data_IF_625866620419
#
_entry.id   IF_625866620419
#
_cell.length_a   1.000
_cell.length_b   1.000
_cell.length_c   1.000
_cell.angle_alpha   90.00
_cell.angle_beta   90.00
_cell.angle_gamma   90.00
#
_symmetry.space_group_name_H-M   'P 1'
#
loop_
_entity.id
_entity.type
_entity.pdbx_description
1 polymer ?
#
# COMPACT_ATOMS: atom_id res chain seq x y z
N UNK A 1 24.66 6.65 -8.83
CA UNK A 1 23.17 6.17 -7.94
C UNK A 1 22.58 5.22 -9.23
N UNK A 2 22.44 3.72 -8.18
CA UNK A 2 21.85 2.74 -8.82
C UNK A 2 20.20 2.29 -8.31
N UNK A 3 19.53 2.20 -8.68
CA UNK A 3 17.42 2.37 -8.49
C UNK A 3 17.46 0.84 -9.10
N UNK A 4 16.67 0.16 -8.38
CA UNK A 4 16.47 -0.96 -8.84
C UNK A 4 14.86 -1.10 -8.47
N UNK A 5 14.72 -2.22 -9.19
CA UNK A 5 12.85 -2.35 -8.71
C UNK A 5 12.94 -3.80 -8.49
N UNK A 6 12.47 -4.40 -7.34
CA UNK A 6 12.56 -5.71 -7.46
C UNK A 6 11.26 -6.58 -6.90
N UNK A 7 10.80 -7.32 -7.94
CA UNK A 7 9.23 -7.57 -7.46
C UNK A 7 9.23 -9.13 -7.36
N UNK A 8 8.74 -9.61 -6.19
CA UNK A 8 8.80 -10.84 -5.41
C UNK A 8 7.62 -11.33 -5.64
N UNK A 9 6.92 -12.44 -6.56
CA UNK A 9 5.85 -13.25 -6.88
C UNK A 9 5.41 -13.86 -5.53
N UNK A 10 4.09 -14.17 -5.68
CA UNK A 10 3.31 -15.18 -4.43
C UNK A 10 2.09 -15.41 -5.39
N UNK A 11 1.16 -16.29 -5.18
CA UNK A 11 0.04 -16.52 -5.67
C UNK A 11 -1.11 -15.43 -5.08
N UNK A 12 -1.56 -14.80 -6.42
CA UNK A 12 -2.80 -13.74 -6.37
C UNK A 12 -2.10 -12.26 -5.85
N UNK A 13 -0.35 -12.44 -5.27
CA UNK A 13 -0.03 -10.98 -4.96
C UNK A 13 1.21 -10.91 -5.05
N UNK A 14 1.87 -9.87 -5.66
CA UNK A 14 3.52 -9.15 -6.29
C UNK A 14 3.81 -8.23 -4.94
N UNK A 15 4.69 -8.34 -4.36
CA UNK A 15 5.41 -7.15 -3.25
C UNK A 15 6.43 -6.43 -4.64
N UNK A 16 6.37 -5.39 -4.18
CA UNK A 16 7.60 -4.57 -4.83
C UNK A 16 7.84 -3.90 -4.22
N UNK A 17 9.44 -3.65 -4.51
CA UNK A 17 10.60 -2.76 -3.78
C UNK A 17 10.93 -2.03 -4.42
N UNK A 18 11.16 -0.67 -4.10
CA UNK A 18 12.35 0.12 -4.64
C UNK A 18 13.15 1.03 -3.85
N UNK A 19 14.40 0.52 -4.50
CA UNK A 19 15.73 0.38 -3.91
C UNK A 19 16.30 1.56 -4.50
N UNK A 20 16.96 2.51 -3.23
CA UNK A 20 18.49 3.20 -4.08
C UNK A 20 19.27 3.32 -3.41
N UNK A 21 20.17 2.73 -4.43
CA UNK A 21 21.61 2.57 -3.86
C UNK A 21 21.63 1.27 -2.39
N UNK A 22 20.81 0.26 -2.99
CA UNK A 22 20.77 -0.65 -1.89
C UNK A 22 19.66 -0.54 -0.74
N UNK A 23 19.31 0.66 -0.41
CA UNK A 23 18.53 1.18 0.25
C UNK A 23 17.35 0.89 -0.11
N UNK A 24 15.85 0.37 0.59
CA UNK A 24 14.76 0.65 0.67
C UNK A 24 14.03 1.95 0.82
N UNK A 25 13.60 2.41 -0.72
CA UNK A 25 12.57 3.73 -0.27
C UNK A 25 11.33 3.92 -0.59
N UNK A 26 10.62 2.55 -1.08
CA UNK A 26 9.34 2.89 -1.72
C UNK A 26 9.02 0.98 -1.96
N UNK A 27 7.61 1.08 -0.92
CA UNK A 27 7.49 0.04 -1.19
C UNK A 27 5.65 -0.41 -1.58
N UNK A 28 5.21 -1.31 -2.49
CA UNK A 28 3.86 -1.57 -3.06
C UNK A 28 3.40 -3.25 -2.64
N UNK A 29 2.18 -2.88 -2.53
CA UNK A 29 1.98 -4.42 -2.82
C UNK A 29 0.37 -4.50 -3.82
N UNK A 30 1.06 -5.34 -4.73
CA UNK A 30 -0.13 -5.57 -6.12
C UNK A 30 -0.84 -6.82 -5.83
N UNK A 31 -2.21 -6.61 -6.49
CA UNK A 31 -3.31 -7.91 -6.59
C UNK A 31 -4.02 -7.78 -7.47
N UNK A 32 -3.56 -8.52 -8.43
CA UNK A 32 -3.70 -8.72 -9.92
C UNK A 32 -5.62 -8.90 -9.60
N UNK A 33 -5.67 -9.96 -8.95
CA UNK A 33 -7.42 -9.99 -8.66
C UNK A 33 -8.16 -8.95 -7.86
N UNK A 34 -7.53 -8.08 -7.22
CA UNK A 34 -8.27 -7.06 -6.36
C UNK A 34 -7.32 -6.23 -6.86
N UNK A 35 -7.30 -5.57 -7.87
CA UNK A 35 -6.42 -3.77 -7.63
C UNK A 35 -6.81 -2.40 -7.02
N UNK A 36 -6.26 -1.92 -5.74
CA UNK A 36 -6.88 -0.62 -5.59
C UNK A 36 -7.47 0.09 -6.83
N UNK A 37 -7.50 0.17 -8.24
CA UNK A 37 -7.99 0.85 -8.74
C UNK A 37 -7.78 2.15 -9.25
N UNK A 38 -6.73 2.52 -8.51
CA UNK A 38 -5.99 3.97 -8.92
C UNK A 38 -5.48 4.09 -10.21
N UNK A 39 -5.98 4.98 -11.01
CA UNK A 39 -5.71 5.55 -12.12
C UNK A 39 -6.74 4.84 -13.37
N UNK A 40 -7.74 3.60 -12.63
CA UNK A 40 -8.83 3.07 -13.56
C UNK A 40 -9.94 4.37 -14.19
N UNK A 41 -10.05 4.44 -15.32
CA UNK A 41 -11.20 4.83 -16.05
C UNK A 41 -11.91 3.78 -16.11
N UNK A 42 -13.48 4.48 -15.81
CA UNK A 42 -14.55 4.35 -15.96
C UNK A 42 -15.38 5.07 -16.52
N UNK A 43 -16.58 3.77 -17.60
CA UNK A 43 -18.26 4.95 -17.65
C UNK A 43 -18.75 4.40 -16.83
N UNK A 44 -19.19 5.22 -15.79
CA UNK A 44 -20.01 5.25 -14.85
C UNK A 44 -21.23 5.86 -15.18
N UNK A 45 -22.56 5.54 -14.08
CA UNK A 45 -23.66 6.56 -14.07
C UNK A 45 -23.97 7.04 -12.71
N UNK A 46 -24.05 8.42 -12.20
CA UNK A 46 -24.70 9.29 -11.59
C UNK A 46 -26.08 8.67 -10.46
N UNK A 47 -25.65 8.11 -9.66
CA UNK A 47 -26.53 7.35 -8.18
C UNK A 47 -27.28 8.46 -8.24
N UNK A 48 -26.61 9.15 -6.95
CA UNK A 48 -27.33 10.24 -6.34
C UNK A 48 -26.37 11.78 -6.44
N UNK A 49 -26.85 13.02 -6.59
CA UNK A 49 -26.62 14.07 -6.26
C UNK A 49 -26.68 14.40 -4.39
N UNK A 50 -25.51 15.37 -4.06
CA UNK A 50 -25.75 15.19 -2.66
C UNK A 50 -24.97 16.42 -2.44
N UNK A 51 -26.08 17.10 -2.32
CA UNK A 51 -25.56 18.98 -2.61
C UNK A 51 -24.48 19.17 -0.94
N UNK A 52 -25.03 18.94 -0.03
CA UNK A 52 -24.30 18.81 1.51
C UNK A 52 -23.10 18.10 1.27
N UNK A 53 -22.20 17.48 0.58
CA UNK A 53 -21.26 17.18 0.58
C UNK A 53 -20.58 17.55 -0.80
N UNK A 54 -21.01 18.37 -1.55
CA UNK A 54 -20.77 18.91 -2.60
C UNK A 54 -19.33 18.38 -3.29
N UNK A 55 -21.05 17.34 -4.23
CA UNK A 55 -20.54 16.24 -5.24
C UNK A 55 -22.00 15.16 -5.44
N UNK A 56 -21.74 14.07 -5.62
CA UNK A 56 -21.77 12.92 -6.55
C UNK A 56 -21.94 11.48 -6.27
N UNK A 57 -22.42 10.58 -5.76
CA UNK A 57 -22.34 9.24 -6.39
C UNK A 57 -22.64 8.97 -7.62
N UNK A 58 -21.21 8.20 -7.90
CA UNK A 58 -21.26 7.14 -8.95
C UNK A 58 -21.24 6.17 -9.25
N UNK A 59 -22.05 5.21 -9.52
CA UNK A 59 -21.78 3.85 -9.98
C UNK A 59 -20.98 3.87 -11.09
N UNK A 60 -19.88 2.90 -10.70
CA UNK A 60 -18.19 2.55 -11.62
C UNK A 60 -18.50 1.14 -11.27
N UNK A 61 -17.90 0.11 -12.30
CA UNK A 61 -17.46 -1.02 -12.49
C UNK A 61 -17.29 -1.84 -11.23
N UNK A 62 -18.19 -2.41 -10.26
CA UNK A 62 -17.84 -3.42 -8.79
C UNK A 62 -17.66 -2.25 -7.54
N UNK A 63 -18.39 -1.18 -7.99
CA UNK A 63 -18.14 0.14 -6.73
C UNK A 63 -19.20 1.20 -6.96
N UNK A 64 -19.40 1.51 -5.95
CA UNK A 64 -19.70 3.30 -5.54
C UNK A 64 -18.84 4.13 -5.61
N UNK A 65 -18.48 5.21 -6.13
CA UNK A 65 -17.37 6.29 -5.89
C UNK A 65 -17.81 7.77 -5.95
N UNK A 66 -17.41 8.29 -5.11
CA UNK A 66 -17.78 10.01 -5.11
C UNK A 66 -16.85 10.75 -5.74
N UNK A 67 -17.49 11.43 -6.37
CA UNK A 67 -16.99 12.71 -7.88
C UNK A 67 -17.45 14.13 -6.82
N UNK A 68 -16.87 14.47 -6.44
CA UNK A 68 -16.76 15.97 -6.38
C UNK A 68 -16.80 17.15 -6.99
N UNK A 69 -17.84 18.25 -7.02
CA UNK A 69 -18.15 19.38 -7.58
C UNK A 69 -16.89 20.05 -8.08
N UNK A 70 -15.87 19.67 -7.64
CA UNK A 70 -14.27 20.45 -8.06
C UNK A 70 -13.90 19.67 -8.82
N UNK A 71 -14.40 18.40 -9.12
CA UNK A 71 -13.66 17.26 -9.59
C UNK A 71 -14.82 17.28 -11.04
N UNK A 72 -16.00 17.69 -11.25
CA UNK A 72 -16.99 17.42 -12.71
C UNK A 72 -18.55 17.18 -11.97
N UNK A 73 -18.69 16.61 -10.76
CA UNK A 73 -20.02 16.34 -10.17
C UNK A 73 -20.85 17.58 -10.84
N UNK A 74 -20.86 18.80 -10.67
CA UNK A 74 -21.29 20.24 -10.32
C UNK A 74 -22.26 20.17 -11.68
N UNK A 75 -23.79 20.31 -11.31
CA UNK A 75 -24.85 20.20 -12.25
C UNK A 75 -25.12 19.15 -13.08
N UNK A 76 -24.29 17.43 -12.78
CA UNK A 76 -24.93 16.29 -13.19
C UNK A 76 -26.21 15.85 -12.26
N UNK A 77 -26.99 15.60 -13.08
CA UNK A 77 -28.29 14.66 -12.41
C UNK A 77 -28.46 13.55 -12.35
N UNK A 78 -29.30 12.65 -11.31
CA UNK A 78 -29.51 10.78 -11.67
C UNK A 78 -29.60 10.47 -12.61
N UNK A 79 -29.10 9.23 -12.96
CA UNK A 79 -28.79 8.33 -14.34
C UNK A 79 -27.90 9.31 -15.30
N UNK A 80 -27.13 10.45 -14.99
CA UNK A 80 -26.28 11.13 -15.91
C UNK A 80 -24.98 10.01 -16.37
N UNK A 81 -24.87 9.51 -18.02
CA UNK A 81 -23.67 8.89 -17.48
C UNK A 81 -22.46 9.67 -17.62
N UNK A 82 -21.07 9.58 -17.18
CA UNK A 82 -19.92 10.01 -16.55
C UNK A 82 -18.88 9.44 -16.78
N UNK A 83 -17.75 9.67 -17.57
CA UNK A 83 -16.43 9.09 -17.67
C UNK A 83 -15.34 9.70 -16.75
N UNK A 84 -15.15 8.58 -15.57
CA UNK A 84 -14.38 9.47 -14.64
C UNK A 84 -13.13 7.78 -14.21
N UNK A 85 -12.25 9.14 -13.82
CA UNK A 85 -10.82 8.35 -13.35
C UNK A 85 -11.02 8.26 -11.94
N UNK A 86 -10.61 7.13 -11.57
CA UNK A 86 -10.29 7.24 -9.74
C UNK A 86 -8.41 8.00 -9.57
N UNK A 87 -9.55 8.32 -8.60
CA UNK A 87 -8.40 9.41 -8.16
C UNK A 87 -7.72 9.12 -6.56
N UNK A 88 -7.99 8.50 -5.92
CA UNK A 88 -7.90 7.62 -4.73
C UNK A 88 -8.68 6.37 -4.82
N UNK A 89 -8.01 5.05 -4.63
CA UNK A 89 -8.44 3.97 -4.17
C UNK A 89 -9.82 4.26 -2.55
N UNK A 90 -10.81 3.01 -2.65
CA UNK A 90 -11.34 3.13 -1.27
C UNK A 90 -10.48 2.35 -0.23
N UNK A 91 -10.40 3.31 0.90
CA UNK A 91 -9.66 3.14 2.43
C UNK A 91 -10.48 3.57 3.38
N UNK A 92 -10.15 3.37 4.44
CA UNK A 92 -10.90 3.72 5.87
C UNK A 92 -12.62 3.35 6.02
N UNK A 93 -12.80 2.24 4.98
CA UNK A 93 -14.19 2.26 5.03
C UNK A 93 -14.95 3.13 4.00
N UNK A 94 -14.54 4.29 3.18
CA UNK A 94 -15.26 5.03 2.45
C UNK A 94 -14.54 4.16 0.77
N UNK A 95 -15.56 4.56 -0.12
CA UNK A 95 -15.18 4.17 -1.50
C UNK A 95 -14.34 5.38 -2.20
N UNK A 96 -13.93 5.14 -3.61
CA UNK A 96 -13.46 5.58 -4.25
C UNK A 96 -13.39 7.06 -4.03
N UNK A 97 -12.59 7.99 -4.56
CA UNK A 97 -12.52 9.11 -4.82
C UNK A 97 -12.15 9.25 -6.67
N UNK A 98 -13.38 9.98 -6.84
CA UNK A 98 -13.72 10.11 -8.43
C UNK A 98 -12.90 11.14 -9.45
N UNK A 99 -12.58 11.56 -10.30
CA UNK A 99 -12.69 12.99 -11.22
C UNK A 99 -12.91 12.89 -12.20
N UNK A 100 -13.80 13.66 -12.99
CA UNK A 100 -13.90 13.82 -14.15
C UNK A 100 -13.01 14.40 -15.85
N UNK A 101 -12.23 14.85 -14.61
CA UNK A 101 -10.91 15.63 -15.54
C UNK A 101 -9.98 14.67 -15.53
N UNK A 102 -10.18 13.78 -16.90
CA UNK A 102 -9.94 12.63 -17.43
C UNK A 102 -8.07 13.16 -17.78
N UNK A 103 -7.95 14.53 -18.17
CA UNK A 103 -7.01 15.07 -18.84
C UNK A 103 -7.14 14.97 -20.56
N UNK A 104 -5.88 14.87 -21.18
CA UNK A 104 -5.38 14.25 -22.94
C UNK A 104 -6.05 13.39 -22.90
N UNK A 105 -7.29 12.68 -22.73
CA UNK A 105 -7.13 10.82 -23.07
C UNK A 105 -8.06 11.26 -24.62
N UNK A 106 -7.97 9.84 -25.12
CA UNK A 106 -8.47 10.11 -26.64
C UNK A 106 -9.94 10.57 -26.38
N UNK A 107 -10.30 10.89 -27.75
CA UNK A 107 -11.49 11.90 -28.10
C UNK A 107 -12.43 11.40 -28.09
N UNK A 108 -12.04 9.69 -28.23
CA UNK A 108 -13.07 8.60 -28.61
C UNK A 108 -14.06 7.89 -27.63
N UNK A 109 -13.94 7.94 -26.40
CA UNK A 109 -14.42 7.10 -25.34
C UNK A 109 -16.16 7.40 -25.71
N UNK A 110 -16.33 6.55 -25.94
CA UNK A 110 -18.28 6.13 -25.88
C UNK A 110 -18.83 6.54 -24.51
N UNK A 111 -19.38 7.46 -24.33
CA UNK A 111 -20.38 7.23 -23.08
C UNK A 111 -21.41 6.88 -23.27
N UNK A 112 -22.00 6.45 -24.42
CA UNK A 112 -23.23 5.68 -24.37
C UNK A 112 -22.62 4.13 -24.09
N UNK A 113 -23.98 3.65 -23.43
CA UNK A 113 -23.88 2.26 -22.48
C UNK A 113 -24.29 2.03 -20.70
N UNK A 114 -23.93 1.46 -20.47
CA UNK A 114 -24.07 0.95 -19.04
C UNK A 114 -22.43 0.94 -18.36
N UNK A 115 -22.46 0.66 -17.31
CA UNK A 115 -21.49 0.83 -16.20
C UNK A 115 -20.15 -0.52 -16.71
N UNK A 116 -18.68 0.55 -16.91
CA UNK A 116 -18.24 -0.37 -18.03
C UNK A 116 -16.53 0.02 -17.19
N UNK A 117 -15.51 -0.92 -16.61
CA UNK A 117 -14.00 -0.49 -16.82
C UNK A 117 -13.86 -0.15 -18.09
N UNK A 118 -13.25 1.10 -18.61
CA UNK A 118 -12.88 1.04 -19.83
C UNK A 118 -11.24 0.90 -20.11
N UNK A 119 -10.73 1.54 -19.04
CA UNK A 119 -8.99 1.13 -19.01
C UNK A 119 -8.69 1.09 -17.43
N UNK A 120 -7.42 0.11 -16.97
CA UNK A 120 -7.10 -0.32 -16.09
C UNK A 120 -5.90 0.52 -15.75
N UNK A 121 -5.81 1.58 -14.71
CA UNK A 121 -5.11 2.11 -14.63
C UNK A 121 -3.17 1.22 -13.72
N UNK A 122 -2.08 2.12 -13.84
CA UNK A 122 -0.95 1.43 -14.19
C UNK A 122 -0.70 0.68 -12.73
N UNK A 123 -0.52 -0.64 -12.37
CA UNK A 123 0.09 -1.42 -11.71
C UNK A 123 1.04 -0.47 -11.23
N UNK A 124 1.57 -1.14 -9.60
CA UNK A 124 2.71 -0.45 -9.40
C UNK A 124 3.97 -0.85 -9.76
N UNK A 125 4.44 -1.89 -10.62
CA UNK A 125 5.81 -1.96 -11.30
C UNK A 125 5.77 -0.61 -12.22
N UNK A 126 4.90 -1.10 -13.03
CA UNK A 126 4.67 0.25 -14.39
C UNK A 126 4.92 1.36 -13.76
N UNK A 127 4.40 1.61 -12.48
CA UNK A 127 4.48 3.18 -11.63
C UNK A 127 5.91 3.74 -11.73
N UNK A 128 6.60 2.72 -11.00
CA UNK A 128 8.20 2.51 -10.58
C UNK A 128 9.09 2.80 -12.11
N UNK A 129 8.64 2.25 -12.82
CA UNK A 129 9.27 1.78 -14.27
C UNK A 129 9.09 3.72 -14.96
N UNK A 130 7.95 3.90 -15.15
CA UNK A 130 7.65 4.98 -15.32
C UNK A 130 8.22 6.25 -14.73
N UNK A 131 9.16 6.51 -13.61
CA UNK A 131 9.02 7.20 -12.84
C UNK A 131 10.52 6.81 -12.85
N UNK A 132 11.05 5.99 -12.89
CA UNK A 132 12.86 5.53 -12.77
C UNK A 132 12.97 4.63 -14.47
N UNK A 133 12.99 5.18 -15.71
CA UNK A 133 13.00 4.20 -16.71
C UNK A 133 14.29 3.81 -17.03
N UNK A 134 15.44 4.68 -16.11
CA UNK A 134 16.76 3.65 -15.84
C UNK A 134 16.85 2.34 -15.38
N UNK A 135 16.10 2.24 -14.10
CA UNK A 135 16.18 1.10 -12.82
C UNK A 135 16.20 -0.21 -13.43
N UNK A 136 16.96 -0.91 -13.17
CA UNK A 136 16.54 -2.61 -13.46
C UNK A 136 15.48 -3.14 -12.58
N UNK A 137 14.97 -4.32 -13.60
CA UNK A 137 14.01 -4.83 -12.40
C UNK A 137 14.11 -6.18 -12.71
N UNK A 138 14.08 -6.79 -11.20
CA UNK A 138 14.23 -8.06 -10.82
C UNK A 138 12.71 -8.82 -10.15
N UNK A 139 13.17 -9.88 -10.88
CA UNK A 139 11.73 -10.69 -10.72
C UNK A 139 12.00 -12.36 -10.20
N UNK A 140 11.19 -13.22 -9.24
CA UNK A 140 11.44 -14.40 -9.13
C UNK A 140 10.31 -15.34 -9.99
N UNK A 141 9.39 -14.80 -10.82
CA UNK A 141 8.84 -15.12 -11.71
C UNK A 141 8.74 -14.89 -13.36
N UNK A 142 8.95 -16.14 -13.98
CA UNK A 142 8.81 -16.29 -14.79
C UNK A 142 7.88 -15.54 -16.03
N UNK A 143 6.50 -16.27 -15.34
CA UNK A 143 5.13 -15.63 -15.75
C UNK A 143 5.33 -14.09 -15.76
N UNK A 144 5.50 -13.17 -14.58
CA UNK A 144 5.59 -11.63 -14.36
C UNK A 144 6.79 -11.25 -15.46
N UNK A 145 7.98 -11.70 -15.55
CA UNK A 145 8.55 -11.26 -16.47
C UNK A 145 7.83 -11.38 -18.04
N UNK A 146 7.23 -12.44 -18.08
CA UNK A 146 7.02 -12.44 -19.83
C UNK A 146 5.46 -11.26 -19.69
N UNK A 147 4.62 -11.29 -18.96
CA UNK A 147 3.43 -10.31 -18.51
C UNK A 147 4.14 -8.80 -18.91
N UNK A 148 5.78 -8.69 -18.15
CA UNK A 148 6.16 -7.29 -18.49
C UNK A 148 7.18 -6.98 -19.41
N UNK A 149 7.39 -7.59 -20.60
CA UNK A 149 8.05 -7.15 -22.06
C UNK A 149 7.58 -5.83 -22.34
N UNK A 150 6.46 -5.82 -22.52
CA UNK A 150 6.02 -4.35 -22.86
C UNK A 150 6.70 -2.87 -22.20
N UNK A 151 7.31 -3.60 -21.36
CA UNK A 151 8.19 -2.20 -20.31
C UNK A 151 9.51 -2.01 -21.02
N UNK A 152 9.45 -0.75 -21.16
CA UNK A 152 11.09 -0.21 -21.40
C UNK A 152 12.15 -0.31 -20.28
N UNK A 153 12.41 -1.47 -20.33
CA UNK A 153 13.36 -1.51 -18.89
C UNK A 153 14.06 -3.06 -19.28
N UNK A 154 15.19 -2.95 -18.61
CA UNK A 154 15.85 -4.40 -18.57
C UNK A 154 14.74 -5.27 -17.42
N UNK A 155 14.89 -6.59 -17.54
CA UNK A 155 14.19 -7.69 -16.65
C UNK A 155 14.93 -8.87 -16.41
N UNK A 156 15.32 -8.65 -15.08
CA UNK A 156 16.24 -9.93 -15.02
C UNK A 156 15.52 -11.02 -14.04
N UNK A 157 15.28 -12.30 -14.14
CA UNK A 157 14.64 -13.51 -13.50
C UNK A 157 15.88 -13.90 -12.61
N UNK A 158 15.39 -14.14 -11.32
CA UNK A 158 16.41 -14.83 -10.54
C UNK A 158 15.59 -15.79 -9.35
N UNK A 159 16.23 -16.50 -8.64
CA UNK A 159 15.70 -17.47 -7.93
C UNK A 159 14.51 -16.85 -6.96
N UNK A 160 15.15 -15.67 -5.67
CA UNK A 160 14.49 -14.80 -5.12
C UNK A 160 14.96 -13.60 -5.20
N UNK A 161 13.81 -12.68 -5.58
CA UNK A 161 13.93 -11.45 -5.67
C UNK A 161 14.01 -10.65 -4.96
N UNK A 162 13.48 -10.97 -3.59
CA UNK A 162 14.23 -10.18 -1.97
C UNK A 162 14.82 -11.17 -1.33
N UNK A 163 15.89 -10.92 -1.25
CA UNK A 163 17.09 -11.65 -0.47
C UNK A 163 16.76 -11.35 1.00
N UNK A 164 17.37 -11.75 1.70
CA UNK A 164 16.87 -11.90 3.41
C UNK A 164 16.94 -10.87 4.25
N UNK A 165 17.71 -10.43 4.00
CA UNK A 165 17.79 -8.84 4.45
C UNK A 165 16.61 -8.10 4.08
N UNK A 166 16.06 -7.63 2.56
CA UNK A 166 15.12 -6.92 1.98
C UNK A 166 13.61 -8.00 2.52
N UNK A 167 13.62 -8.85 2.85
CA UNK A 167 12.41 -9.85 3.12
C UNK A 167 12.27 -9.36 4.66
N UNK A 168 13.15 -9.53 5.66
CA UNK A 168 12.88 -9.24 6.99
C UNK A 168 12.83 -7.57 6.85
N UNK A 169 13.23 -6.61 6.15
CA UNK A 169 13.03 -5.35 6.35
C UNK A 169 11.34 -4.84 5.69
N UNK A 170 10.96 -6.04 4.53
CA UNK A 170 9.61 -5.09 4.52
C UNK A 170 8.55 -6.40 5.41
N UNK A 171 9.01 -6.90 6.18
CA UNK A 171 7.91 -7.79 6.83
C UNK A 171 7.97 -7.12 8.26
N UNK A 172 8.99 -6.69 8.71
CA UNK A 172 9.35 -5.38 9.53
C UNK A 172 7.93 -4.11 9.71
N UNK A 173 7.83 -3.86 7.94
CA UNK A 173 6.49 -2.99 7.68
C UNK A 173 5.26 -2.82 8.14
N UNK A 174 5.25 -4.38 8.52
CA UNK A 174 3.72 -4.51 9.47
C UNK A 174 3.40 -4.50 10.97
N UNK A 175 5.51 -4.31 11.50
CA UNK A 175 5.00 -4.29 12.94
C UNK A 175 4.90 -2.63 13.13
N UNK A 176 4.18 -2.83 14.40
CA UNK A 176 3.82 -1.17 15.19
C UNK A 176 5.27 -0.66 15.15
N UNK A 177 5.83 -1.32 16.42
CA UNK A 177 7.26 -0.93 16.89
C UNK A 177 8.40 -0.67 15.68
N UNK A 178 9.10 0.07 15.22
CA UNK A 178 10.52 0.33 14.69
C UNK A 178 11.98 1.14 15.19
N UNK A 179 12.13 0.19 15.05
CA UNK A 179 14.03 0.57 15.77
C UNK A 179 14.27 1.45 14.71
N UNK A 180 15.12 2.39 15.18
CA UNK A 180 16.05 3.64 14.28
C UNK A 180 16.88 3.90 14.88
N UNK A 181 17.64 4.49 13.70
CA UNK A 181 19.25 4.60 14.03
C UNK A 181 19.56 5.27 15.47
N UNK A 182 20.51 5.21 16.18
CA UNK A 182 21.01 5.67 17.35
C UNK A 182 20.39 5.28 18.96
N UNK A 183 19.70 3.79 18.40
CA UNK A 183 18.91 3.10 19.42
C UNK A 183 17.24 3.85 19.63
N UNK A 184 16.70 5.09 19.15
CA UNK A 184 15.61 5.13 18.87
C UNK A 184 14.51 4.52 18.49
N UNK A 185 13.24 4.41 18.85
CA UNK A 185 12.20 4.00 18.23
C UNK A 185 10.87 4.50 18.20
N UNK A 186 10.27 4.24 17.43
CA UNK A 186 9.05 4.75 16.94
C UNK A 186 7.84 3.71 17.07
N UNK A 187 6.70 3.83 17.73
CA UNK A 187 5.53 3.63 17.80
C UNK A 187 4.62 4.11 16.63
N UNK A 188 4.16 3.63 15.85
CA UNK A 188 3.03 3.93 14.84
C UNK A 188 1.37 3.07 15.24
N UNK A 189 0.52 4.16 15.52
CA UNK A 189 -0.69 4.42 15.65
C UNK A 189 -1.95 4.68 14.67
N UNK A 190 -2.55 3.74 13.41
CA UNK A 190 -2.99 3.86 12.92
C UNK A 190 -4.40 4.01 13.99
N UNK A 191 -5.20 5.23 13.54
CA UNK A 191 -6.72 4.85 14.03
C UNK A 191 -7.43 5.68 12.81
N UNK A 192 -8.91 5.42 12.68
CA UNK A 192 -9.72 6.09 11.82
C UNK A 192 -9.77 7.31 11.30
N UNK A 193 -9.70 8.09 12.03
CA UNK A 193 -9.19 10.11 12.43
C UNK A 193 -8.07 10.26 11.88
N UNK A 194 -6.75 10.23 12.70
CA UNK A 194 -5.66 10.11 12.40
C UNK A 194 -4.34 9.17 12.52
N UNK A 195 -3.04 9.73 12.17
CA UNK A 195 -1.89 8.31 12.74
C UNK A 195 -1.26 9.13 13.77
N UNK A 196 -1.01 8.57 14.67
CA UNK A 196 -0.32 8.73 15.84
C UNK A 196 0.79 8.10 15.74
N UNK A 197 2.23 8.87 15.95
CA UNK A 197 3.70 8.19 15.99
C UNK A 197 4.16 8.99 17.36
N UNK A 198 4.54 7.60 17.75
CA UNK A 198 5.50 8.28 19.08
C UNK A 198 6.98 8.22 18.97
N UNK A 199 7.80 9.26 19.11
CA UNK A 199 9.58 8.90 19.16
C UNK A 199 10.19 8.85 20.68
N UNK A 200 10.68 7.66 20.76
CA UNK A 200 11.24 7.11 22.16
C UNK A 200 12.55 6.97 21.91
N UNK A 201 13.24 7.80 22.55
CA UNK A 201 14.73 7.78 22.81
C UNK A 201 15.39 6.35 22.86
N UNK A 202 14.78 5.49 23.19
CA UNK A 202 15.20 4.25 23.97
C UNK A 202 16.65 4.30 25.12
N UNK A 203 16.44 3.93 25.81
CA UNK A 203 17.90 3.93 26.85
C UNK A 203 18.79 5.01 26.74
N UNK A 204 19.14 5.11 25.52
CA UNK A 204 20.60 6.10 25.59
C UNK A 204 19.69 7.62 26.37
N UNK A 205 19.75 6.91 27.64
CA UNK A 205 19.56 8.73 28.30
C UNK A 205 21.09 8.66 28.81
N UNK A 206 21.53 10.17 27.92
CA UNK A 206 22.69 10.94 27.91
C UNK A 206 22.69 11.30 29.64
N UNK A 207 23.73 10.98 30.69
CA UNK A 207 23.77 11.41 31.63
C UNK A 207 24.70 12.70 31.51
N UNK A 208 24.27 13.28 31.74
CA UNK A 208 25.32 15.18 31.45
C UNK A 208 24.32 16.26 31.23
N UNK A 209 24.86 17.28 31.23
CA UNK A 209 24.71 18.91 31.42
C UNK A 209 23.75 19.01 30.05
N UNK A 210 24.13 18.47 29.15
CA UNK A 210 23.39 18.61 27.65
C UNK A 210 22.75 17.57 27.27
N UNK A 211 21.35 17.82 28.00
CA UNK A 211 20.15 17.09 27.97
C UNK A 211 19.85 17.43 26.76
N UNK A 212 19.45 18.85 26.15
CA UNK A 212 18.87 19.59 25.56
C UNK A 212 19.07 19.61 23.76
N UNK A 213 20.29 19.48 24.09
CA UNK A 213 21.77 19.40 23.30
C UNK A 213 21.58 17.73 22.34
N UNK A 214 21.37 16.62 23.20
CA UNK A 214 21.43 15.38 22.88
C UNK A 214 19.92 14.86 21.92
N UNK A 215 18.75 15.29 22.71
CA UNK A 215 17.36 15.47 21.68
C UNK A 215 17.52 16.04 20.78
N UNK A 216 18.01 16.89 20.98
CA UNK A 216 17.71 17.90 19.45
C UNK A 216 18.68 17.34 18.11
N UNK A 217 20.04 16.81 18.57
CA UNK A 217 20.55 15.80 17.80
C UNK A 217 19.69 14.32 17.53
N UNK A 218 19.11 13.87 18.45
CA UNK A 218 18.33 12.55 18.24
C UNK A 218 17.50 12.58 17.10
N UNK A 219 16.49 14.13 17.58
CA UNK A 219 15.31 13.87 16.56
C UNK A 219 15.82 14.30 15.39
N UNK A 220 16.97 15.04 15.28
CA UNK A 220 17.53 15.48 13.61
C UNK A 220 17.86 14.18 12.67
N UNK A 221 18.40 13.34 13.66
CA UNK A 221 18.86 12.01 13.26
C UNK A 221 17.54 10.99 12.86
N UNK A 222 17.00 10.78 13.60
CA UNK A 222 15.60 10.01 13.59
C UNK A 222 14.47 10.89 12.12
N UNK A 223 14.40 11.92 11.72
CA UNK A 223 13.70 12.56 11.09
C UNK A 223 13.47 11.54 9.78
N UNK A 224 14.47 11.84 9.09
CA UNK A 224 14.67 10.70 7.65
C UNK A 224 13.95 9.54 7.75
N UNK A 225 14.38 9.01 8.45
CA UNK A 225 13.91 7.34 8.98
C UNK A 225 12.00 7.65 9.17
N UNK A 226 11.83 8.57 10.00
CA UNK A 226 10.48 8.58 10.13
C UNK A 226 9.78 8.91 8.64
N UNK A 227 10.33 9.84 8.24
CA UNK A 227 9.53 10.13 6.91
C UNK A 227 9.96 9.40 5.78
N UNK A 228 10.91 8.05 5.98
CA UNK A 228 11.02 7.15 5.20
C UNK A 228 10.12 5.89 5.58
N UNK A 229 9.40 5.94 7.10
CA UNK A 229 8.54 4.81 7.40
C UNK A 229 6.84 5.42 7.39
N UNK A 230 6.84 6.72 7.15
CA UNK A 230 5.69 7.38 6.83
C UNK A 230 5.50 6.85 5.17
N UNK A 231 6.57 6.98 4.32
CA UNK A 231 6.07 6.49 2.55
C UNK A 231 6.08 5.46 2.72
N UNK A 232 6.90 4.03 3.00
CA UNK A 232 7.03 2.69 2.86
C UNK A 232 6.08 2.03 3.29
N UNK A 233 5.32 2.60 4.55
CA UNK A 233 4.14 1.99 5.00
C UNK A 233 2.59 2.50 4.25
N UNK A 234 2.81 3.83 3.34
CA UNK A 234 2.13 4.41 2.75
C UNK A 234 1.03 5.56 3.86
N UNK A 235 1.83 5.46 4.85
CA UNK A 235 1.01 6.52 5.86
C UNK A 235 -0.15 7.81 5.39
N UNK A 236 -1.44 7.95 5.42
CA UNK A 236 -1.71 8.99 4.86
C UNK A 236 -2.79 9.61 5.82
N UNK A 237 -3.62 10.87 5.14
CA UNK A 237 -4.19 11.47 5.70
C UNK A 237 -3.49 12.48 7.31
N UNK A 238 -4.30 13.20 7.99
CA UNK A 238 -3.61 13.91 9.17
C UNK A 238 -2.53 13.04 10.27
N UNK A 239 -0.98 13.14 10.13
CA UNK A 239 -0.42 12.50 11.04
C UNK A 239 0.20 13.26 11.88
N UNK A 240 0.32 12.74 13.18
CA UNK A 240 0.72 13.85 14.23
C UNK A 240 1.97 12.86 14.88
N UNK A 241 2.70 13.81 15.39
CA UNK A 241 4.36 13.09 15.71
C UNK A 241 4.82 13.42 16.94
N UNK A 242 4.76 12.79 17.86
CA UNK A 242 5.56 13.03 19.31
C UNK A 242 7.12 13.03 19.35
N UNK A 243 7.63 14.04 19.21
CA UNK A 243 9.53 14.14 18.88
C UNK A 243 9.84 14.09 20.69
N UNK A 244 10.96 13.01 20.43
CA UNK A 244 11.38 12.93 21.99
C UNK A 244 11.97 14.11 22.69
N UNK A 245 11.41 14.17 23.59
CA UNK A 245 11.83 14.97 25.11
C UNK A 245 12.36 16.34 24.60
N UNK A 246 12.22 17.27 23.75
CA UNK A 246 12.27 18.36 23.30
C UNK A 246 11.07 19.18 24.13
N UNK A 247 11.49 20.34 24.90
CA UNK A 247 10.78 21.39 24.68
C UNK A 247 10.02 22.05 23.87
N UNK A 248 8.53 22.21 24.06
CA UNK A 248 7.44 22.53 23.05
C UNK A 248 8.36 24.08 22.30
N UNK A 249 8.65 24.59 23.02
CA UNK A 249 8.89 26.10 22.22
C UNK A 249 10.87 26.25 21.52
N UNK A 250 11.07 24.88 21.39
CA UNK A 250 12.68 24.56 21.02
C UNK A 250 12.01 23.81 19.90
N UNK A 251 11.21 23.17 19.71
CA UNK A 251 10.54 21.99 18.58
C UNK A 251 10.49 22.96 17.25
N UNK A 252 10.66 23.93 17.16
CA UNK A 252 10.25 24.59 15.95
C UNK A 252 11.59 25.16 15.35
N UNK A 253 13.19 24.49 15.42
CA UNK A 253 13.87 24.22 14.97
C UNK A 253 14.21 23.48 14.57
N UNK A 254 13.46 22.16 14.65
CA UNK A 254 13.23 20.85 13.31
C UNK A 254 12.54 21.14 12.53
N UNK A 255 11.39 22.15 12.07
CA UNK A 255 10.98 22.37 11.16
C UNK A 255 11.71 22.55 9.71
N UNK A 256 12.65 22.61 9.40
CA UNK A 256 13.91 22.57 8.18
C UNK A 256 14.25 20.99 7.70
N UNK A 257 14.06 20.70 8.97
CA UNK A 257 14.54 19.11 8.46
C UNK A 257 13.15 18.10 8.24
N UNK A 258 12.00 18.15 8.78
CA UNK A 258 10.95 17.70 8.93
C UNK A 258 10.28 18.24 7.23
N UNK A 259 10.69 19.43 6.77
CA UNK A 259 10.50 20.22 5.70
C UNK A 259 10.98 19.38 4.66
N UNK A 260 12.30 19.48 4.49
CA UNK A 260 13.31 18.79 3.99
C UNK A 260 13.13 17.20 3.87
N UNK A 261 13.04 16.52 4.86
CA UNK A 261 12.98 14.76 4.39
C UNK A 261 11.36 14.48 4.05
N UNK A 262 10.46 15.36 4.28
CA UNK A 262 9.16 14.91 3.53
C UNK A 262 8.96 15.36 1.87
N UNK A 263 10.19 16.09 1.27
CA UNK A 263 10.26 16.68 0.28
C UNK A 263 10.68 15.34 -0.79
N UNK A 264 11.48 14.72 -0.24
CA UNK A 264 11.28 12.95 -0.52
C UNK A 264 10.24 12.29 -1.27
N UNK A 265 9.47 12.13 -0.92
CA UNK A 265 7.87 11.69 -0.90
C UNK A 265 7.35 12.01 -2.44
N UNK A 266 6.81 11.56 -3.14
CA UNK A 266 6.55 11.97 -4.73
C UNK A 266 5.26 12.45 -4.22
N UNK A 267 4.38 12.12 -3.22
CA UNK A 267 2.94 12.53 -2.68
C UNK A 267 3.25 13.75 -2.12
N UNK A 268 4.68 14.51 -1.62
CA UNK A 268 4.64 15.99 -1.39
C UNK A 268 4.08 16.07 -0.01
N UNK A 269 3.89 15.43 1.09
CA UNK A 269 3.41 15.77 2.71
C UNK A 269 4.02 16.92 2.95
N UNK A 270 3.07 17.56 3.29
CA UNK A 270 3.03 19.03 3.54
C UNK A 270 3.37 18.84 5.53
N UNK A 271 4.32 19.34 6.03
CA UNK A 271 4.35 20.20 7.29
C UNK A 271 3.53 21.03 8.13
N UNK A 272 2.91 21.41 8.75
CA UNK A 272 1.85 22.09 8.67
C UNK A 272 2.35 23.31 10.16
N UNK A 273 3.08 22.28 10.77
CA UNK A 273 3.79 23.35 12.33
C UNK A 273 3.77 22.45 13.52
N UNK A 274 3.98 23.30 14.53
CA UNK A 274 3.67 22.39 15.71
C UNK A 274 2.13 22.69 16.31
N UNK A 275 1.70 21.70 17.37
CA UNK A 275 0.44 21.94 18.33
C UNK A 275 0.88 22.65 19.04
N UNK A 276 0.02 23.29 19.87
CA UNK A 276 0.39 23.84 21.47
C UNK A 276 0.90 22.81 22.34
N UNK A 277 0.76 21.42 21.92
CA UNK A 277 1.45 20.21 22.97
C UNK A 277 2.56 20.07 22.25
N UNK A 278 3.14 20.93 21.39
CA UNK A 278 4.31 20.91 20.46
C UNK A 278 4.11 18.96 19.47
N UNK A 279 3.35 18.38 19.23
CA UNK A 279 3.40 17.46 18.35
C UNK A 279 3.38 17.90 16.74
N UNK A 280 4.31 17.24 15.92
CA UNK A 280 4.67 17.91 14.62
C UNK A 280 3.16 17.40 13.79
N UNK A 281 2.90 18.34 12.63
CA UNK A 281 1.42 17.80 12.01
C UNK A 281 2.07 17.70 10.98
N UNK A 282 1.44 16.66 9.94
CA UNK A 282 1.82 16.20 8.94
C UNK A 282 0.37 16.08 8.36
N UNK A 283 0.43 16.45 6.99
CA UNK A 283 -0.74 16.06 5.98
C UNK A 283 0.05 15.32 4.51
N UNK A 284 -0.40 14.11 4.37
CA UNK A 284 0.06 13.94 3.45
C UNK A 284 -1.66 12.71 2.44
N UNK A 285 -1.36 13.10 1.11
CA UNK A 285 -2.53 12.65 0.10
C UNK A 285 -3.32 11.26 0.07
N UNK A 286 -4.12 11.32 0.28
CA UNK A 286 -4.50 9.53 0.66
C UNK A 286 -4.65 9.48 -1.18
N UNK A 287 -3.88 8.56 -1.48
CA UNK A 287 -4.12 7.76 -3.06
C UNK A 287 -4.41 6.48 -2.92
N UNK A 288 -2.83 5.70 -2.21
CA UNK A 288 -3.48 4.09 -2.20
C UNK A 288 -3.78 4.03 -0.73
N UNK A 289 -4.13 2.57 -0.57
CA UNK A 289 -5.36 2.43 0.98
C UNK A 289 -3.50 2.32 1.59
N UNK A 290 -3.23 2.50 3.09
CA UNK A 290 -2.32 2.03 3.98
C UNK A 290 -2.12 1.09 3.63
N UNK A 291 -0.20 0.67 4.11
CA UNK A 291 -0.30 -0.99 4.33
C UNK A 291 -0.50 -1.41 5.20
N UNK A 292 -1.17 -1.57 6.39
CA UNK A 292 -2.06 -1.70 7.58
C UNK A 292 -3.36 -1.94 6.94
N UNK A 293 -3.76 -1.57 5.99
CA UNK A 293 -5.66 -1.74 5.92
C UNK A 293 -5.44 -3.06 4.39
N UNK A 294 -4.05 -2.82 3.96
CA UNK A 294 -3.68 -3.65 2.70
C UNK A 294 -3.33 -5.12 3.40
N UNK A 295 -2.77 -4.97 4.40
CA UNK A 295 -2.40 -6.09 5.06
C UNK A 295 -3.29 -7.08 6.17
N UNK A 296 -4.48 -6.56 6.42
CA UNK A 296 -5.59 -6.51 7.28
C UNK A 296 -6.76 -7.32 6.19
N UNK A 297 -7.71 -8.27 7.06
CA UNK A 297 -8.53 -8.60 6.98
C UNK A 297 -8.58 -10.06 6.20
N UNK A 298 -9.44 -10.72 5.97
CA UNK A 298 -9.81 -12.45 5.61
C UNK A 298 -8.76 -12.31 4.13
N UNK A 299 -9.30 -11.79 2.90
CA UNK A 299 -8.90 -11.62 1.95
C UNK A 299 -6.81 -11.57 1.74
N UNK A 300 -6.24 -10.63 2.85
CA UNK A 300 -4.85 -10.78 3.01
C UNK A 300 -4.27 -11.70 3.88
N UNK A 301 -5.40 -11.98 4.85
CA UNK A 301 -4.85 -13.80 5.65
C UNK A 301 -4.64 -14.62 5.09
N UNK A 302 -5.45 -14.73 3.88
CA UNK A 302 -5.64 -15.69 2.82
C UNK A 302 -4.83 -16.21 1.83
N UNK A 303 -4.23 -14.85 1.18
CA UNK A 303 -3.03 -14.63 0.22
C UNK A 303 -1.62 -14.94 1.30
N UNK A 304 -1.45 -14.76 2.46
CA UNK A 304 -0.53 -14.77 2.93
C UNK A 304 -0.42 -16.44 3.50
N UNK A 305 -1.60 -17.10 3.85
CA UNK A 305 -1.30 -18.67 3.63
C UNK A 305 -1.06 -19.05 2.24
N UNK A 306 -1.79 -18.92 0.90
CA UNK A 306 -1.16 -19.16 -0.30
C UNK A 306 0.18 -19.22 -0.26
N UNK A 307 1.16 -17.95 0.14
CA UNK A 307 2.18 -17.41 0.05
C UNK A 307 2.77 -18.66 0.61
N UNK A 308 2.96 -18.98 2.31
CA UNK A 308 3.05 -20.28 2.55
C UNK A 308 2.94 -21.63 2.19
N UNK A 309 1.90 -21.85 2.00
CA UNK A 309 1.62 -22.91 1.19
C UNK A 309 3.14 -22.91 -0.07
N UNK A 310 2.86 -21.79 -0.99
CA UNK A 310 3.96 -21.66 -2.34
C UNK A 310 5.24 -22.09 -1.70
N UNK A 311 5.67 -21.91 -1.06
CA UNK A 311 7.18 -21.29 0.07
C UNK A 311 7.47 -22.74 0.32
N UNK A 312 6.29 -23.63 1.30
CA UNK A 312 6.14 -25.35 1.02
C UNK A 312 6.17 -26.34 0.49
N UNK A 313 5.99 -25.72 -1.19
CA UNK A 313 5.69 -26.55 -2.29
C UNK A 313 7.64 -27.31 -2.60
N UNK A 314 8.48 -25.61 -2.33
CA UNK A 314 9.69 -26.39 -2.97
C UNK A 314 9.53 -26.67 -4.27
N UNK A 315 10.48 -27.85 -4.35
CA UNK A 315 10.66 -29.19 -5.72
C UNK A 315 9.90 -29.66 -5.44
N UNK A 316 8.71 -30.13 -5.42
CA UNK A 316 7.90 -31.53 -5.34
C UNK A 316 6.45 -31.07 -5.07
N UNK A 317 5.61 -30.42 -6.39
CA UNK A 317 4.23 -30.34 -6.07
C UNK A 317 3.45 -31.26 -5.82
N UNK A 318 3.57 -32.72 -5.26
CA UNK A 318 3.16 -33.70 -4.66
C UNK A 318 2.34 -33.73 -3.27
N UNK A 319 3.31 -32.93 -2.58
CA UNK A 319 3.31 -32.26 -1.03
C UNK A 319 2.50 -31.26 -1.32
N UNK A 320 1.17 -30.89 -1.88
CA UNK A 320 0.61 -29.68 -1.76
C UNK A 320 -0.55 -30.44 -1.15
N UNK A 321 -0.67 -29.27 0.46
CA UNK A 321 -1.45 -29.18 1.34
C UNK A 321 -2.82 -28.95 1.07
N UNK A 322 -4.02 -29.37 2.16
CA UNK A 322 -5.00 -28.78 1.79
C UNK A 322 -4.78 -27.20 3.22
N UNK A 323 -5.54 -26.19 2.88
CA UNK A 323 -5.63 -25.33 4.16
C UNK A 323 -7.15 -25.15 4.49
N UNK A 324 -7.19 -25.47 5.78
CA UNK A 324 -8.14 -25.32 6.84
C UNK A 324 -7.88 -24.18 7.11
N UNK A 325 -9.23 -23.09 7.51
CA UNK A 325 -8.97 -21.93 7.71
C UNK A 325 -10.25 -21.21 8.42
N UNK A 326 -10.68 -20.37 8.89
CA UNK A 326 -11.69 -19.35 9.56
C UNK A 326 -12.46 -19.39 8.09
N UNK A 327 -13.82 -19.38 8.22
CA UNK A 327 -15.35 -19.26 6.94
C UNK A 327 -15.10 -18.38 6.30
N UNK A 328 -14.63 -16.77 6.73
CA UNK A 328 -14.24 -16.00 5.92
C UNK A 328 -12.95 -15.87 5.32
N UNK A 329 -12.01 -16.17 5.60
CA UNK A 329 -10.64 -16.26 5.01
C UNK A 329 -11.29 -17.18 3.52
N UNK A 330 -11.63 -18.46 3.88
CA UNK A 330 -12.15 -19.42 2.86
C UNK A 330 -13.33 -18.83 1.64
N UNK A 331 -13.59 -17.86 2.42
CA UNK A 331 -14.75 -17.21 1.27
C UNK A 331 -14.07 -16.42 0.62
N UNK A 332 -13.01 -15.29 1.07
CA UNK A 332 -12.33 -14.04 0.58
C UNK A 332 -11.65 -15.15 -0.37
N UNK A 333 -10.85 -16.12 -0.37
CA UNK A 333 -9.91 -16.95 -1.25
C UNK A 333 -10.51 -17.51 -2.97
N UNK A 334 -11.93 -17.68 -2.24
CA UNK A 334 -13.01 -18.43 -3.02
C UNK A 334 -13.06 -17.18 -4.46
N UNK A 335 -13.20 -16.28 -4.02
CA UNK A 335 -13.62 -14.85 -4.70
C UNK A 335 -12.42 -14.61 -5.52
N UNK A 336 -11.46 -14.42 -5.34
CA UNK A 336 -10.29 -14.82 -5.63
C UNK A 336 -9.81 -16.00 -6.80
N UNK A 337 -10.26 -15.63 -7.93
CA UNK A 337 -9.74 -17.06 -8.79
C UNK A 337 -8.32 -16.93 -9.27
N UNK A 338 -7.94 -15.44 -9.21
CA UNK A 338 -6.60 -15.46 -10.06
C UNK A 338 -5.43 -16.06 -8.72
N UNK A 339 -5.73 -15.89 -7.72
CA UNK A 339 -4.93 -16.47 -6.84
C UNK A 339 -4.67 -17.83 -6.79
N UNK A 340 -6.12 -18.20 -6.60
CA UNK A 340 -6.50 -19.76 -6.55
C UNK A 340 -5.87 -20.86 -7.73
N UNK A 341 -5.36 -20.00 -9.08
CA UNK A 341 -5.50 -20.59 -9.96
C UNK A 341 -3.77 -20.12 -10.57
N UNK A 342 -3.31 -19.39 -9.91
CA UNK A 342 -2.12 -18.86 -9.51
C UNK A 342 -1.07 -20.30 -8.92
N UNK A 343 -1.54 -20.59 -7.60
CA UNK A 343 -1.36 -21.29 -7.32
C UNK A 343 -1.56 -22.62 -7.68
N UNK A 344 -2.61 -23.18 -8.12
CA UNK A 344 -2.74 -24.15 -9.16
C UNK A 344 -2.09 -24.35 -10.55
N UNK A 345 -1.73 -23.28 -10.59
CA UNK A 345 -0.70 -23.60 -12.15
C UNK A 345 0.88 -23.83 -11.61
N UNK A 346 1.20 -23.29 -10.41
CA UNK A 346 2.61 -23.32 -9.56
C UNK A 346 2.85 -25.03 -9.24
N UNK A 347 1.88 -25.47 -9.12
CA UNK A 347 1.55 -26.69 -8.07
C UNK A 347 0.80 -27.99 -8.71
N UNK A 348 0.90 -27.82 -10.17
CA UNK A 348 0.02 -28.68 -11.29
C UNK A 348 -1.20 -28.95 -10.69
N UNK A 349 -2.13 -29.05 -9.45
CA UNK A 349 -3.34 -29.32 -8.78
C UNK A 349 -3.79 -27.91 -8.02
N UNK A 350 -5.26 -28.27 -7.63
CA UNK A 350 -6.15 -26.98 -7.26
C UNK A 350 -5.58 -27.60 -5.96
N UNK A 351 -5.79 -26.00 -5.05
CA UNK A 351 -5.68 -26.22 -3.63
C UNK A 351 -7.58 -26.78 -3.02
N UNK A 352 -6.80 -27.66 -1.90
CA UNK A 352 -8.08 -28.30 -0.94
C UNK A 352 -8.63 -26.95 -0.02
N UNK A 353 -9.57 -26.68 0.09
CA UNK A 353 -10.15 -25.35 0.77
C UNK A 353 -11.20 -26.05 1.81
N UNK A 354 -11.00 -26.10 3.45
CA UNK A 354 -11.65 -26.79 4.63
C UNK A 354 -12.01 -25.03 4.88
N UNK A 355 -13.50 -24.86 5.36
CA UNK A 355 -13.83 -24.23 6.38
C UNK A 355 -13.85 -24.87 7.66
N UNK A 356 -13.27 -24.15 8.93
CA UNK A 356 -13.64 -24.45 9.52
C UNK A 356 -14.39 -23.72 10.80
N UNK A 357 -15.46 -23.65 11.42
CA UNK A 357 -16.49 -22.82 11.88
C UNK A 357 -15.58 -22.23 13.70
N UNK A 358 -14.89 -23.56 13.79
CA UNK A 358 -14.60 -23.41 15.53
C UNK A 358 -13.14 -22.60 15.22
N UNK A 359 -12.70 -22.51 14.06
CA UNK A 359 -11.54 -21.94 13.84
C UNK A 359 -11.81 -20.01 14.30
N UNK A 360 -10.94 -19.34 14.92
CA UNK A 360 -10.97 -17.79 15.45
C UNK A 360 -10.41 -17.48 13.82
N UNK A 361 -11.51 -16.11 13.71
CA UNK A 361 -11.28 -15.27 12.68
C UNK A 361 -9.49 -15.17 12.63
N UNK A 362 -8.98 -15.04 11.38
CA UNK A 362 -7.78 -14.72 11.24
C UNK A 362 -6.42 -16.01 11.31
N UNK A 363 -7.39 -16.72 11.68
CA UNK A 363 -6.49 -18.04 11.83
C UNK A 363 -6.54 -19.04 10.45
N UNK A 364 -5.82 -20.25 10.41
CA UNK A 364 -5.84 -20.85 9.37
C UNK A 364 -4.38 -21.94 9.81
N UNK A 365 -4.75 -22.83 8.97
CA UNK A 365 -3.31 -24.50 8.91
C UNK A 365 -3.32 -24.97 7.75
N UNK A 366 -2.18 -25.24 8.05
CA UNK A 366 -1.81 -26.29 6.54
C UNK A 366 -2.19 -27.68 7.33
N UNK A 367 -2.87 -28.67 6.25
CA UNK A 367 -3.13 -30.17 6.84
C UNK A 367 -2.96 -31.00 5.76
N UNK A 368 -2.79 -32.66 5.71
CA UNK A 368 -2.83 -33.71 5.03
C UNK A 368 -3.77 -33.23 4.14
N UNK A 369 -3.83 -33.81 2.61
CA UNK A 369 -5.30 -33.60 1.53
C UNK A 369 -5.86 -34.48 2.05
N UNK A 370 -5.62 -35.52 2.07
CA UNK A 370 -5.98 -37.32 2.57
C UNK A 370 -6.46 -37.49 3.99
N UNK A 371 -6.67 -35.96 4.94
CA UNK A 371 -6.82 -36.42 6.26
C UNK A 371 -8.49 -36.05 6.58
#
# INVERSE_FOLDING_TARGET
>A
MTTEIRASASPGEVRVALLHDGTLTDYAIWRPGAPDGVGDIHRGHVLKSVHAMAGAFVAIDGAEGFLPDSEGAKGLTEGTPVIVRVTRAAQGGKGPRLSARIGAEPPDIDVSGGVALLRRGPDPITRFVTAWPDATLTTDSQVLAARLRGLSVRIDVVADAFDDALATEVDALSEMMVELPGGARIAIYPTPALVAIDVDSGGTVAGGRDRLGHHRALNQAVIPALARQIRLRNLSGAIVVDLAGMPVRRRAALAPALTAALAEDPLRPRFLGFTGLGLAEILRSRVHPPLHEVLSGPHATGLAALRAIAANLGTDPRRMPALRAAPSIVTALRRDKVALDDLATRAGQALVLRADPDMREGNWRMESRDG
#
